data_IF_162806806901
#
_entry.id   IF_162806806901
#
_cell.length_a   1.000
_cell.length_b   1.000
_cell.length_c   1.000
_cell.angle_alpha   90.00
_cell.angle_beta   90.00
_cell.angle_gamma   90.00
#
_symmetry.space_group_name_H-M   'P 1'
#
loop_
_entity.id
_entity.type
_entity.pdbx_description
1 polymer ?
#
# COMPACT_ATOMS: atom_id res chain seq x y z
N UNK A 1 15.08 31.24 8.54
CA UNK A 1 15.57 32.01 7.99
C UNK A 1 14.90 31.36 6.40
N UNK A 2 14.24 32.16 5.82
CA UNK A 2 13.71 31.35 4.28
C UNK A 2 15.19 31.03 3.37
N UNK A 3 15.79 29.89 3.36
CA UNK A 3 16.71 29.72 2.14
C UNK A 3 16.36 29.95 1.10
N UNK A 4 16.68 30.41 0.29
CA UNK A 4 16.42 30.50 -1.05
C UNK A 4 17.37 29.59 -2.30
N UNK A 5 17.22 28.53 -2.10
CA UNK A 5 17.70 27.57 -3.17
C UNK A 5 16.94 27.38 -4.40
N UNK A 6 17.59 26.26 -5.02
CA UNK A 6 16.91 26.11 -6.65
C UNK A 6 16.15 25.07 -5.71
N UNK A 7 16.53 24.00 -5.23
CA UNK A 7 16.04 23.04 -4.75
C UNK A 7 14.83 23.53 -4.26
N UNK A 8 14.76 24.38 -3.38
CA UNK A 8 13.18 24.81 -2.10
C UNK A 8 12.27 25.41 -3.37
N UNK A 9 12.42 25.57 -4.73
CA UNK A 9 11.08 25.94 -5.68
C UNK A 9 10.86 24.15 -6.14
N UNK A 10 11.48 23.51 -6.04
CA UNK A 10 10.66 22.04 -6.29
C UNK A 10 9.90 21.57 -5.13
N UNK A 11 8.89 21.25 -5.88
CA UNK A 11 7.40 20.72 -5.52
C UNK A 11 7.83 19.44 -5.67
N UNK A 12 7.37 18.53 -4.21
CA UNK A 12 7.36 16.95 -4.24
C UNK A 12 6.33 16.87 -3.42
N UNK A 13 5.78 15.15 -3.40
CA UNK A 13 5.21 14.89 -2.52
C UNK A 13 5.00 15.25 -0.97
N UNK A 14 4.05 15.33 -0.31
CA UNK A 14 3.96 15.45 0.61
C UNK A 14 3.58 13.79 1.62
N UNK A 15 4.58 12.89 2.08
CA UNK A 15 4.62 12.07 2.27
C UNK A 15 5.01 11.44 3.79
N UNK A 16 4.79 10.74 4.58
CA UNK A 16 5.77 10.30 5.68
C UNK A 16 6.86 9.05 5.29
N UNK A 17 7.78 9.45 6.37
CA UNK A 17 8.90 8.68 6.05
C UNK A 17 8.80 6.91 5.67
N UNK A 18 7.73 6.09 6.00
CA UNK A 18 7.31 5.00 5.31
C UNK A 18 7.01 5.50 3.24
N UNK A 19 5.89 5.75 3.48
CA UNK A 19 5.83 6.43 1.74
C UNK A 19 7.27 6.68 1.41
N UNK A 20 7.88 7.74 1.98
CA UNK A 20 8.86 8.37 1.13
C UNK A 20 9.93 7.29 0.81
N UNK A 21 10.37 6.58 1.90
CA UNK A 21 11.43 5.35 0.95
C UNK A 21 10.57 4.51 0.05
N UNK A 22 9.12 4.14 -0.13
CA UNK A 22 8.79 3.49 -0.98
C UNK A 22 8.41 4.29 -2.59
N UNK A 23 8.36 5.77 -1.98
CA UNK A 23 8.45 6.70 -3.27
C UNK A 23 9.70 6.74 -4.25
N UNK A 24 10.94 6.70 -3.05
CA UNK A 24 12.21 6.91 -3.42
C UNK A 24 12.83 5.74 -4.12
N UNK A 25 12.06 4.80 -4.02
CA UNK A 25 12.34 3.27 -4.64
C UNK A 25 11.42 3.02 -6.16
N UNK A 26 10.25 3.53 -6.15
CA UNK A 26 9.87 3.82 -7.46
C UNK A 26 10.74 4.72 -8.57
N UNK A 27 11.26 5.94 -8.09
CA UNK A 27 11.72 6.94 -8.55
C UNK A 27 12.52 6.31 -9.25
N UNK A 28 13.45 5.25 -8.57
CA UNK A 28 14.93 4.27 -8.65
C UNK A 28 14.84 3.44 -9.48
N UNK A 29 13.73 2.87 -9.16
CA UNK A 29 13.62 1.49 -10.21
C UNK A 29 12.97 2.40 -11.63
N UNK A 30 12.46 3.20 -12.03
CA UNK A 30 12.02 3.58 -13.18
C UNK A 30 13.60 4.46 -13.97
N UNK A 31 14.38 5.06 -12.67
CA UNK A 31 15.82 5.53 -13.43
C UNK A 31 16.70 4.45 -13.83
N UNK A 32 16.96 3.03 -13.09
CA UNK A 32 17.76 2.41 -13.55
C UNK A 32 16.57 1.15 -14.73
N UNK A 33 15.47 1.30 -14.95
CA UNK A 33 15.16 0.66 -16.32
C UNK A 33 15.14 1.53 -17.60
N UNK A 34 15.79 2.41 -17.40
CA UNK A 34 16.47 3.28 -18.72
C UNK A 34 18.21 3.58 -18.59
N UNK A 35 18.65 3.61 -19.83
CA UNK A 35 20.18 4.09 -19.97
C UNK A 35 20.12 5.56 -19.44
N UNK A 36 20.40 5.99 -18.03
CA UNK A 36 20.39 7.45 -17.72
C UNK A 36 21.89 8.20 -18.77
N UNK A 37 21.58 9.42 -18.88
CA UNK A 37 22.66 10.05 -19.44
C UNK A 37 23.84 10.55 -18.15
N UNK A 38 24.69 11.16 -18.60
CA UNK A 38 25.99 11.20 -17.33
C UNK A 38 25.29 12.35 -15.95
N UNK A 39 24.78 13.80 -16.52
CA UNK A 39 24.59 13.95 -15.86
C UNK A 39 23.36 13.89 -14.72
N UNK A 40 22.67 12.86 -15.15
CA UNK A 40 21.58 12.60 -13.64
C UNK A 40 22.56 10.86 -13.20
N UNK A 41 23.49 10.72 -13.33
CA UNK A 41 24.26 9.46 -12.78
C UNK A 41 24.40 9.86 -11.37
N UNK A 42 25.36 11.31 -10.76
CA UNK A 42 25.41 11.68 -9.76
C UNK A 42 24.61 11.58 -8.78
N UNK A 43 22.94 12.60 -8.85
CA UNK A 43 21.68 12.94 -8.89
C UNK A 43 21.11 11.44 -8.24
N UNK A 44 21.10 10.42 -9.28
CA UNK A 44 20.74 9.22 -8.96
C UNK A 44 21.43 8.48 -8.05
N UNK A 45 22.94 8.51 -8.06
CA UNK A 45 23.52 7.87 -6.77
C UNK A 45 23.03 8.19 -5.52
N UNK A 46 23.23 9.64 -5.19
CA UNK A 46 22.83 10.54 -4.10
C UNK A 46 21.48 10.01 -3.97
N UNK A 47 20.90 10.07 -4.25
CA UNK A 47 19.38 9.49 -4.06
C UNK A 47 19.25 8.02 -3.45
N UNK A 48 19.84 6.93 -4.25
CA UNK A 48 19.94 5.64 -3.67
C UNK A 48 20.44 5.57 -2.47
N UNK A 49 21.27 6.57 -1.93
CA UNK A 49 22.24 6.72 -0.93
C UNK A 49 21.26 7.42 0.26
N UNK A 50 20.08 8.15 -0.18
CA UNK A 50 19.36 8.82 1.19
C UNK A 50 18.43 7.42 1.15
N UNK A 51 17.91 6.78 0.32
CA UNK A 51 16.92 6.11 0.09
C UNK A 51 17.37 4.70 1.08
N UNK A 52 18.29 4.54 0.61
CA UNK A 52 18.86 3.08 1.53
C UNK A 52 18.91 4.03 3.04
N UNK A 53 19.64 5.13 3.43
CA UNK A 53 19.70 4.98 4.98
C UNK A 53 18.51 5.46 5.50
N UNK A 54 17.34 6.28 4.91
CA UNK A 54 16.13 6.24 5.61
C UNK A 54 15.18 4.73 5.92
N UNK A 55 15.47 3.93 4.76
CA UNK A 55 15.35 2.67 5.00
C UNK A 55 15.71 1.98 6.26
N UNK A 56 17.03 1.86 6.34
CA UNK A 56 18.01 1.96 7.50
C UNK A 56 17.45 2.13 9.00
N UNK A 57 17.71 3.44 8.85
CA UNK A 57 16.90 4.10 10.21
C UNK A 57 15.49 3.53 10.51
N UNK A 58 14.78 3.47 9.50
CA UNK A 58 13.46 2.93 9.44
C UNK A 58 13.13 1.95 9.99
N UNK A 59 13.61 0.80 9.38
CA UNK A 59 14.26 -0.39 10.25
C UNK A 59 15.10 -0.37 11.49
N UNK A 60 15.90 0.63 11.81
CA UNK A 60 16.83 0.38 12.95
C UNK A 60 15.36 0.88 14.10
N UNK A 61 14.84 1.42 13.84
CA UNK A 61 13.79 2.35 15.19
C UNK A 61 12.58 1.16 14.96
N UNK A 62 12.33 -0.09 14.07
CA UNK A 62 11.43 -1.33 14.18
C UNK A 62 12.59 -2.35 15.70
N UNK A 63 11.84 -1.68 17.30
CA UNK A 63 11.77 -2.68 17.95
C UNK A 63 11.45 -3.79 17.46
N UNK A 64 11.72 -4.93 17.99
CA UNK A 64 10.90 -6.39 17.99
C UNK A 64 9.53 -6.32 19.16
N UNK A 65 8.17 -6.11 18.03
CA UNK A 65 7.37 -6.67 19.23
C UNK A 65 7.60 -7.83 20.35
N UNK A 66 7.53 -7.43 21.63
CA UNK A 66 7.38 -8.66 22.56
C UNK A 66 6.88 -10.01 22.10
N UNK A 67 7.68 -10.96 22.45
CA UNK A 67 7.57 -12.35 21.71
C UNK A 67 5.70 -13.02 22.04
N UNK A 68 5.36 -11.99 23.63
CA UNK A 68 4.36 -12.26 23.93
C UNK A 68 3.24 -11.42 22.90
N UNK A 69 3.20 -10.19 22.46
CA UNK A 69 2.72 -9.59 21.67
C UNK A 69 2.21 -10.56 19.90
N UNK A 70 3.42 -11.06 19.79
CA UNK A 70 3.64 -11.68 18.44
C UNK A 70 2.29 -13.35 18.95
N UNK A 71 2.74 -14.21 19.83
CA UNK A 71 1.53 -15.21 19.73
C UNK A 71 0.73 -15.11 20.10
N UNK A 72 0.20 -13.46 21.09
CA UNK A 72 -1.81 -13.05 20.88
C UNK A 72 -1.77 -12.68 19.73
N UNK A 73 -1.25 -12.38 18.64
CA UNK A 73 -1.26 -12.19 17.57
C UNK A 73 -1.66 -13.04 16.52
N UNK A 74 -1.02 -13.94 16.57
CA UNK A 74 -1.17 -15.34 16.02
C UNK A 74 -2.52 -15.88 16.49
N UNK A 75 -2.75 -16.26 17.47
CA UNK A 75 -3.68 -16.80 18.72
C UNK A 75 -5.17 -16.17 17.77
N UNK A 76 -5.04 -14.97 17.66
CA UNK A 76 -6.06 -14.06 17.62
C UNK A 76 -6.80 -14.16 16.25
N UNK A 77 -5.65 -14.12 15.08
CA UNK A 77 -5.58 -14.65 13.67
C UNK A 77 -6.37 -16.03 13.46
N UNK A 78 -5.67 -17.03 14.00
CA UNK A 78 -5.74 -18.49 13.97
C UNK A 78 -7.53 -18.59 14.26
N UNK A 79 -7.82 -17.83 15.08
CA UNK A 79 -9.21 -17.74 15.83
C UNK A 79 -10.01 -17.32 15.27
N UNK A 80 -9.84 -16.36 14.17
CA UNK A 80 -10.72 -15.87 13.40
C UNK A 80 -11.15 -16.31 11.77
N UNK A 81 -9.95 -16.79 11.59
CA UNK A 81 -10.04 -17.48 10.15
C UNK A 81 -10.98 -18.97 10.80
N UNK A 82 -10.75 -19.54 12.04
CA UNK A 82 -11.64 -20.62 12.34
C UNK A 82 -12.93 -20.05 12.20
N UNK A 83 -13.12 -19.34 12.91
CA UNK A 83 -14.92 -18.81 13.25
C UNK A 83 -15.18 -18.43 11.97
N UNK A 84 -14.66 -17.89 11.34
CA UNK A 84 -15.57 -17.54 9.63
C UNK A 84 -15.67 -18.90 8.84
N UNK A 85 -14.74 -20.11 8.89
CA UNK A 85 -14.71 -21.24 8.31
C UNK A 85 -15.88 -21.74 9.17
N UNK A 86 -15.95 -22.14 10.56
CA UNK A 86 -16.93 -22.80 11.07
C UNK A 86 -18.18 -22.46 10.68
N UNK A 87 -18.48 -20.87 10.04
CA UNK A 87 -20.02 -20.07 10.13
C UNK A 87 -20.18 -20.45 8.76
N UNK A 88 -19.39 -20.94 7.66
CA UNK A 88 -19.81 -21.07 6.54
C UNK A 88 -19.84 -22.83 6.39
N UNK A 89 -19.11 -23.42 7.83
CA UNK A 89 -19.30 -24.63 7.73
C UNK A 89 -20.68 -24.79 7.86
N UNK A 90 -21.41 -24.36 8.67
CA UNK A 90 -22.66 -24.18 9.57
C UNK A 90 -23.58 -24.10 8.51
N UNK A 91 -23.39 -22.85 7.18
CA UNK A 91 -24.60 -22.81 6.57
C UNK A 91 -24.52 -24.14 5.42
N UNK A 92 -22.88 -24.69 4.52
CA UNK A 92 -23.01 -25.66 4.31
C UNK A 92 -23.50 -26.72 4.29
N UNK A 93 -24.03 -26.81 5.59
CA UNK A 93 -24.76 -27.74 6.01
C UNK A 93 -26.50 -27.78 6.05
N UNK A 94 -26.93 -26.61 6.21
CA UNK A 94 -28.34 -26.99 5.24
C UNK A 94 -28.43 -27.42 4.02
N UNK A 95 -29.97 -27.86 3.88
CA UNK A 95 -30.80 -28.40 2.94
C UNK A 95 -30.18 -27.72 1.79
N UNK A 96 -29.51 -28.26 0.11
CA UNK A 96 -29.27 -27.70 -0.50
C UNK A 96 -30.30 -26.95 -1.60
N UNK A 97 -31.63 -27.16 -1.23
CA UNK A 97 -33.02 -26.50 -1.61
C UNK A 97 -32.58 -24.80 -0.96
N UNK A 98 -31.92 -24.75 -0.02
CA UNK A 98 -31.77 -23.25 0.51
C UNK A 98 -30.52 -22.43 -0.17
N UNK A 99 -30.24 -21.50 -0.51
CA UNK A 99 -29.38 -20.40 -1.24
C UNK A 99 -28.15 -20.13 -0.44
N UNK A 100 -28.33 -20.04 0.93
CA UNK A 100 -27.26 -20.28 1.50
C UNK A 100 -25.88 -21.08 1.74
N UNK A 101 -26.80 -22.68 1.42
CA UNK A 101 -26.23 -23.08 1.45
C UNK A 101 -24.83 -23.63 0.17
N UNK A 102 -25.28 -23.53 -0.61
CA UNK A 102 -24.60 -23.42 -2.38
C UNK A 102 -23.93 -22.34 -2.02
N UNK A 103 -23.95 -21.11 -1.37
CA UNK A 103 -23.28 -19.59 -1.09
C UNK A 103 -21.63 -20.00 -0.60
N UNK A 104 -22.40 -20.92 0.40
CA UNK A 104 -21.31 -21.10 1.75
C UNK A 104 -20.38 -22.07 1.08
N UNK A 105 -20.85 -23.33 0.13
CA UNK A 105 -20.13 -24.16 -0.66
C UNK A 105 -18.79 -23.72 -1.27
N UNK A 106 -19.52 -22.65 -2.43
CA UNK A 106 -18.66 -21.73 -3.39
C UNK A 106 -17.56 -21.31 -2.55
N UNK A 107 -18.00 -20.81 -1.27
CA UNK A 107 -16.65 -20.00 -0.43
C UNK A 107 -15.67 -20.40 0.43
N UNK A 108 -16.04 -21.63 0.76
CA UNK A 108 -15.52 -23.04 1.21
C UNK A 108 -14.79 -23.69 0.18
N UNK A 109 -14.93 -23.80 -0.98
CA UNK A 109 -14.29 -24.44 -2.29
C UNK A 109 -13.37 -23.14 -2.62
N UNK A 110 -13.94 -22.30 -2.73
CA UNK A 110 -12.73 -21.16 -3.41
C UNK A 110 -11.49 -20.63 -2.06
N UNK A 111 -11.91 -20.06 -1.04
CA UNK A 111 -11.10 -19.83 0.15
C UNK A 111 -10.42 -20.78 1.42
N UNK A 112 -10.97 -21.60 1.15
CA UNK A 112 -10.85 -23.06 2.28
C UNK A 112 -10.85 -24.41 1.93
N UNK A 113 -10.75 -25.06 0.44
CA UNK A 113 -9.99 -25.67 -0.12
C UNK A 113 -9.08 -26.88 0.14
N UNK A 114 -8.52 -26.48 1.06
CA UNK A 114 -7.60 -27.01 2.06
C UNK A 114 -7.81 -27.07 3.56
N UNK A 115 -8.90 -26.46 4.02
CA UNK A 115 -9.53 -25.32 5.20
C UNK A 115 -8.51 -24.93 6.22
N UNK A 116 -8.94 -24.42 7.32
CA UNK A 116 -7.71 -23.87 7.80
C UNK A 116 -6.29 -24.02 7.91
N UNK A 117 -5.67 -25.01 7.17
CA UNK A 117 -4.47 -25.66 7.61
C UNK A 117 -3.16 -24.55 7.35
N UNK A 118 -3.15 -23.57 6.73
CA UNK A 118 -2.28 -22.67 6.53
C UNK A 118 -2.06 -21.89 8.01
N UNK A 119 -3.17 -21.74 9.05
CA UNK A 119 -2.47 -21.59 10.29
C UNK A 119 -1.50 -22.08 10.95
N UNK A 120 -1.25 -23.21 10.85
CA UNK A 120 0.26 -23.99 10.66
C UNK A 120 1.28 -23.45 10.45
N UNK A 121 1.39 -22.59 9.00
CA UNK A 121 2.85 -22.21 8.77
C UNK A 121 3.70 -21.73 9.63
N UNK A 122 4.87 -21.57 9.00
CA UNK A 122 5.76 -20.39 9.80
C UNK A 122 5.16 -19.07 9.49
N UNK A 123 5.40 -18.20 10.32
CA UNK A 123 4.79 -17.27 10.70
C UNK A 123 4.38 -15.74 9.16
N UNK A 124 5.77 -16.32 8.74
CA UNK A 124 5.87 -14.93 7.29
C UNK A 124 4.68 -15.68 6.49
N UNK A 125 4.83 -17.06 6.22
CA UNK A 125 4.12 -18.13 5.41
C UNK A 125 2.46 -18.04 5.44
N UNK A 126 1.99 -17.84 6.72
CA UNK A 126 0.89 -17.64 7.21
C UNK A 126 0.41 -16.15 7.04
N UNK A 127 1.48 -15.51 7.07
CA UNK A 127 0.55 -13.94 6.98
C UNK A 127 0.27 -13.73 5.49
N UNK A 128 1.41 -14.17 4.70
CA UNK A 128 1.23 -13.84 3.02
C UNK A 128 0.04 -14.88 2.44
N UNK A 129 -0.28 -15.99 3.28
CA UNK A 129 -1.29 -16.70 2.90
C UNK A 129 -2.49 -16.39 3.33
N UNK A 130 -2.47 -15.72 4.46
CA UNK A 130 -3.50 -14.88 4.85
C UNK A 130 -4.16 -13.81 4.37
N UNK A 131 -3.34 -12.91 3.72
CA UNK A 131 -3.50 -11.58 3.15
C UNK A 131 -4.24 -12.38 1.66
N UNK A 132 -3.15 -13.18 1.23
CA UNK A 132 -4.03 -13.89 -0.55
C UNK A 132 -5.74 -13.99 -0.36
N UNK A 133 -6.14 -14.80 0.72
CA UNK A 133 -7.07 -15.58 1.16
C UNK A 133 -8.28 -14.40 1.51
N UNK A 134 -7.71 -13.64 2.23
CA UNK A 134 -8.15 -12.38 2.35
C UNK A 134 -8.41 -10.72 0.69
N UNK A 135 -7.54 -10.82 0.18
CA UNK A 135 -7.75 -10.56 -1.08
C UNK A 135 -9.04 -11.12 -1.94
N UNK A 136 -8.82 -12.73 -1.87
CA UNK A 136 -10.24 -13.35 -2.41
C UNK A 136 -11.31 -13.08 -1.49
N UNK A 137 -11.08 -12.52 -0.23
CA UNK A 137 -12.65 -12.69 0.25
C UNK A 137 -13.37 -11.59 -0.20
N UNK A 138 -12.60 -10.36 -0.28
CA UNK A 138 -13.09 -8.89 -0.55
C UNK A 138 -13.22 -8.84 -2.51
N UNK A 139 -12.63 -9.54 -2.58
CA UNK A 139 -12.99 -9.32 -4.43
C UNK A 139 -14.04 -9.72 -4.58
N UNK A 140 -15.21 -9.26 -5.62
CA UNK A 140 -16.52 -9.60 -6.10
C UNK A 140 -16.40 -11.13 -7.24
N UNK A 141 -16.91 -11.75 -7.12
CA UNK A 141 -18.17 -12.13 -6.36
C UNK A 141 -18.12 -12.59 -4.85
N UNK A 142 -17.28 -12.56 -4.03
CA UNK A 142 -16.92 -13.50 -2.97
C UNK A 142 -17.88 -12.26 -1.88
N UNK A 143 -17.24 -11.13 -2.46
CA UNK A 143 -17.63 -10.20 -0.99
C UNK A 143 -19.31 -9.76 -0.95
N UNK A 144 -19.91 -9.94 -1.91
CA UNK A 144 -21.38 -10.16 -2.23
C UNK A 144 -21.87 -11.02 -1.78
N UNK A 145 -21.35 -12.78 -1.79
CA UNK A 145 -21.96 -13.99 -1.18
C UNK A 145 -21.80 -13.62 0.35
N UNK A 146 -20.28 -13.11 1.07
CA UNK A 146 -20.84 -13.01 2.00
C UNK A 146 -21.80 -11.67 3.14
N UNK A 147 -21.66 -11.18 2.54
CA UNK A 147 -23.43 -10.03 2.29
C UNK A 147 -23.83 -10.38 2.71
N UNK A 148 -24.19 -11.33 1.71
CA UNK A 148 -26.02 -12.13 1.68
C UNK A 148 -26.01 -13.63 2.88
N UNK A 149 -24.58 -14.06 3.19
CA UNK A 149 -24.87 -14.81 4.53
C UNK A 149 -24.65 -14.05 5.47
N UNK A 150 -24.97 -13.29 5.76
CA UNK A 150 -24.89 -11.88 7.05
C UNK A 150 -23.13 -12.86 7.68
N UNK A 151 -22.06 -12.59 6.99
CA UNK A 151 -20.41 -13.10 7.26
C UNK A 151 -19.93 -11.93 8.07
N UNK A 152 -20.22 -10.98 7.31
CA UNK A 152 -19.65 -10.11 7.05
C UNK A 152 -18.51 -9.42 8.47
N UNK A 153 -18.95 -9.22 10.11
CA UNK A 153 -18.12 -9.28 10.78
C UNK A 153 -17.12 -10.13 11.18
N UNK A 154 -17.37 -11.55 10.35
CA UNK A 154 -16.38 -12.20 10.71
C UNK A 154 -14.82 -12.33 9.89
N UNK A 155 -15.55 -11.86 8.76
CA UNK A 155 -14.60 -11.22 7.29
C UNK A 155 -13.61 -9.40 7.88
N UNK A 156 -14.48 -8.97 8.51
CA UNK A 156 -13.80 -7.58 9.63
C UNK A 156 -12.85 -8.16 10.54
N UNK A 157 -13.37 -9.37 11.38
CA UNK A 157 -12.55 -9.73 12.15
C UNK A 157 -11.09 -10.35 12.12
N UNK A 158 -11.38 -10.58 10.81
CA UNK A 158 -10.67 -11.49 10.25
C UNK A 158 -9.18 -10.51 9.76
N UNK A 159 -9.64 -9.58 9.18
CA UNK A 159 -9.03 -8.31 8.65
C UNK A 159 -8.08 -7.46 9.67
N UNK A 160 -9.16 -7.37 10.90
CA UNK A 160 -8.29 -6.66 11.78
C UNK A 160 -7.45 -7.21 12.73
N UNK A 161 -7.60 -8.99 12.81
CA UNK A 161 -6.44 -9.62 13.35
C UNK A 161 -5.26 -10.00 12.34
N UNK A 162 -5.63 -9.71 10.90
CA UNK A 162 -4.13 -10.43 10.18
C UNK A 162 -3.46 -8.73 9.99
N UNK A 163 -4.35 -7.33 10.36
CA UNK A 163 -3.55 -6.22 10.36
C UNK A 163 -2.54 -6.25 11.58
N UNK A 164 -2.96 -6.73 12.57
CA UNK A 164 -2.47 -6.83 14.02
C UNK A 164 -1.16 -7.84 14.10
N UNK A 165 -1.54 -9.13 13.16
CA UNK A 165 0.03 -10.23 13.25
C UNK A 165 0.64 -9.58 12.36
N UNK A 166 0.37 -8.84 11.08
CA UNK A 166 1.48 -8.67 10.46
C UNK A 166 2.39 -7.29 10.85
N UNK A 167 1.57 -6.13 11.58
CA UNK A 167 2.47 -5.50 12.89
C UNK A 167 3.18 -6.58 13.52
N UNK A 168 2.59 -6.86 14.46
CA UNK A 168 3.17 -7.95 15.38
C UNK A 168 4.70 -8.89 14.68
N UNK A 169 4.39 -9.40 13.53
CA UNK A 169 5.79 -9.84 12.64
C UNK A 169 6.29 -8.51 12.21
N UNK A 170 6.30 -7.37 12.19
CA UNK A 170 7.14 -6.16 11.16
C UNK A 170 6.98 -6.39 9.83
N UNK A 171 5.75 -6.68 9.11
CA UNK A 171 5.29 -7.01 7.83
C UNK A 171 4.33 -5.92 7.26
N UNK A 172 3.37 -5.24 8.01
CA UNK A 172 2.84 -4.72 7.70
C UNK A 172 3.13 -3.07 8.75
N UNK A 173 3.90 -2.72 9.43
CA UNK A 173 3.87 -1.67 9.94
C UNK A 173 4.18 -0.70 9.19
N UNK A 174 3.19 0.28 8.82
CA UNK A 174 2.96 1.69 8.82
C UNK A 174 2.31 2.44 10.24
N UNK A 175 3.51 2.78 11.00
CA UNK A 175 3.81 3.69 11.71
C UNK A 175 3.46 5.12 11.84
N UNK A 176 2.80 6.06 12.36
CA UNK A 176 2.30 7.60 12.44
C UNK A 176 3.86 8.03 12.19
N UNK A 177 3.85 9.33 11.43
CA UNK A 177 5.10 10.08 11.17
C UNK A 177 5.73 9.99 12.03
N UNK A 178 7.42 9.53 11.97
CA UNK A 178 8.21 9.42 13.03
C UNK A 178 9.04 10.66 13.73
N UNK A 179 8.12 11.45 14.97
CA UNK A 179 8.62 11.84 15.51
C UNK A 179 9.94 11.95 15.82
N UNK A 180 10.49 10.92 15.97
CA UNK A 180 12.36 10.56 16.68
C UNK A 180 13.16 11.53 15.50
N UNK A 181 13.96 12.53 16.10
CA UNK A 181 15.26 13.40 14.93
C UNK A 181 16.13 12.65 14.34
N UNK A 182 16.38 11.25 14.50
CA UNK A 182 16.86 10.57 13.72
C UNK A 182 16.28 10.49 11.94
N UNK A 183 14.46 9.76 12.48
CA UNK A 183 14.12 10.06 10.93
C UNK A 183 14.03 10.80 10.59
N UNK A 184 13.48 12.18 10.94
CA UNK A 184 13.31 12.87 10.20
C UNK A 184 14.49 13.79 9.82
N UNK A 185 15.61 13.57 10.17
CA UNK A 185 16.45 14.09 9.65
C UNK A 185 17.35 13.58 8.25
N UNK A 186 17.13 12.73 8.30
CA UNK A 186 16.99 11.31 7.39
C UNK A 186 15.45 11.56 6.34
N UNK A 187 14.44 11.72 6.50
CA UNK A 187 13.40 12.13 5.70
C UNK A 187 13.73 13.47 5.03
N UNK A 188 14.73 14.73 5.92
CA UNK A 188 15.07 15.87 4.96
C UNK A 188 15.73 15.91 4.32
N UNK A 189 17.01 15.44 4.49
CA UNK A 189 18.16 14.45 3.45
C UNK A 189 17.85 13.76 2.12
N UNK A 190 16.62 12.34 2.31
CA UNK A 190 15.96 12.20 1.06
C UNK A 190 15.55 13.16 0.66
N UNK A 191 14.41 14.16 0.99
CA UNK A 191 13.86 15.23 0.38
C UNK A 191 14.52 16.06 -0.33
N UNK A 192 15.72 16.60 0.21
CA UNK A 192 16.78 17.36 -0.33
C UNK A 192 17.57 16.65 -1.60
N UNK A 193 17.69 15.30 -1.61
CA UNK A 193 17.97 14.27 -2.65
C UNK A 193 17.32 14.24 -3.70
N UNK A 194 15.72 14.18 -3.54
CA UNK A 194 15.11 13.99 -4.75
C UNK A 194 14.47 15.10 -5.18
N UNK A 195 14.51 16.72 -4.49
CA UNK A 195 14.34 17.49 -5.34
C UNK A 195 15.46 17.56 -5.75
N UNK A 196 16.79 18.40 -5.68
CA UNK A 196 17.67 17.80 -6.44
C UNK A 196 17.68 16.55 -7.27
N UNK A 197 17.42 15.46 -7.42
CA UNK A 197 17.43 14.96 -8.86
C UNK A 197 15.86 14.92 -9.30
N UNK A 198 15.17 15.44 -9.48
CA UNK A 198 13.88 16.28 -10.19
C UNK A 198 14.07 17.09 -10.56
N UNK A 199 15.45 18.13 -10.30
CA UNK A 199 16.18 19.50 -11.05
C UNK A 199 16.86 19.30 -12.03
N UNK A 200 17.29 17.98 -11.87
CA UNK A 200 18.54 17.58 -12.86
C UNK A 200 17.26 17.08 -14.06
N UNK A 201 16.86 16.33 -13.59
CA UNK A 201 15.82 15.46 -14.78
C UNK A 201 15.11 16.45 -14.95
N UNK A 202 14.27 17.14 -14.73
CA UNK A 202 14.06 18.73 -15.38
C UNK A 202 14.30 19.50 -16.49
N UNK A 203 15.90 19.90 -16.01
CA UNK A 203 16.59 20.84 -16.87
C UNK A 203 17.05 19.66 -18.06
N UNK A 204 17.36 18.69 -17.66
CA UNK A 204 17.85 17.64 -19.11
C UNK A 204 16.75 17.14 -20.19
N UNK A 205 15.62 17.25 -19.68
CA UNK A 205 14.07 17.52 -20.64
C UNK A 205 14.11 18.61 -20.73
N UNK A 206 14.66 19.89 -20.60
CA UNK A 206 14.35 20.94 -21.15
C UNK A 206 15.65 21.29 -22.06
N UNK A 207 16.30 20.29 -22.43
CA UNK A 207 17.61 20.04 -23.08
C UNK A 207 17.37 20.03 -25.01
N UNK A 208 17.81 20.40 -25.68
CA UNK A 208 17.70 20.24 -27.35
C UNK A 208 18.06 18.63 -27.83
N UNK A 209 18.30 17.88 -26.52
CA UNK A 209 18.52 16.51 -27.18
C UNK A 209 17.11 15.67 -27.44
N UNK A 210 16.93 14.92 -28.49
CA UNK A 210 16.18 14.94 -28.99
C UNK A 210 14.68 13.56 -28.52
N UNK A 211 15.67 12.80 -27.50
CA UNK A 211 14.71 12.17 -26.51
C UNK A 211 14.26 12.61 -24.93
N UNK A 212 15.09 13.78 -24.37
CA UNK A 212 15.29 14.32 -23.37
C UNK A 212 13.83 14.79 -22.90
N UNK A 213 12.94 15.22 -23.23
CA UNK A 213 11.68 14.98 -22.89
C UNK A 213 10.88 14.16 -22.83
N UNK A 214 10.94 13.15 -22.86
CA UNK A 214 10.15 11.79 -23.07
C UNK A 214 11.00 11.25 -21.70
N UNK A 215 12.14 11.08 -21.89
CA UNK A 215 12.76 10.53 -20.72
C UNK A 215 12.81 10.65 -19.41
N UNK A 216 13.05 12.69 -19.75
CA UNK A 216 12.22 12.95 -18.11
C UNK A 216 11.12 13.12 -17.98
N UNK A 217 9.58 12.99 -18.76
CA UNK A 217 8.31 12.21 -18.39
C UNK A 217 8.53 10.81 -17.68
N UNK A 218 9.00 9.97 -18.19
CA UNK A 218 9.30 8.33 -17.89
C UNK A 218 9.87 8.77 -15.78
N UNK A 219 10.99 9.17 -15.73
CA UNK A 219 11.81 9.55 -15.03
C UNK A 219 10.99 10.26 -13.55
N UNK A 220 10.13 10.69 -14.18
CA UNK A 220 9.07 11.70 -13.10
C UNK A 220 7.89 11.15 -12.96
N UNK A 221 7.61 10.21 -13.39
CA UNK A 221 5.99 9.46 -13.64
C UNK A 221 6.04 8.72 -12.25
N UNK A 222 6.58 8.55 -11.65
CA UNK A 222 6.63 8.11 -10.38
C UNK A 222 5.74 8.71 -9.43
N UNK A 223 6.17 10.18 -9.31
CA UNK A 223 5.89 11.25 -8.32
C UNK A 223 4.64 11.62 -9.12
N UNK A 224 4.32 12.19 -10.50
CA UNK A 224 2.67 12.30 -10.82
C UNK A 224 1.83 11.21 -10.23
N UNK A 225 2.09 9.78 -10.89
CA UNK A 225 0.97 8.82 -10.58
C UNK A 225 0.58 8.87 -9.33
N UNK A 226 1.68 9.45 -8.14
CA UNK A 226 1.18 8.75 -6.65
C UNK A 226 0.64 10.22 -6.57
N UNK A 227 0.81 11.30 -6.77
CA UNK A 227 -0.23 12.54 -7.05
C UNK A 227 -1.75 12.69 -7.46
N UNK A 228 -1.57 11.77 -8.32
CA UNK A 228 -2.95 11.15 -9.01
C UNK A 228 -3.64 10.39 -8.13
N UNK A 229 -3.17 9.51 -7.56
CA UNK A 229 -3.77 7.97 -6.98
C UNK A 229 -4.21 9.14 -5.44
N UNK A 230 -3.41 9.51 -4.86
CA UNK A 230 -4.03 11.23 -3.52
C UNK A 230 -5.46 12.16 -3.71
N UNK A 231 -4.94 12.21 -5.12
CA UNK A 231 -6.38 13.45 -5.37
C UNK A 231 -7.82 12.18 -6.00
N UNK A 232 -8.57 12.86 -4.51
CA UNK A 232 -9.97 11.99 -5.04
C UNK A 232 -11.04 12.69 -6.71
N UNK A 233 -10.79 11.23 -7.18
CA UNK A 233 -11.68 11.74 -8.22
C UNK A 233 -12.68 12.48 -8.59
N UNK A 234 -12.07 14.49 -8.95
CA UNK A 234 -13.53 15.00 -9.22
C UNK A 234 -14.40 13.89 -9.46
N UNK A 235 -15.58 13.86 -8.96
CA UNK A 235 -16.77 13.02 -9.15
C UNK A 235 -17.50 13.97 -10.62
N UNK A 236 -17.75 13.44 -11.32
CA UNK A 236 -18.46 13.68 -12.50
C UNK A 236 -19.77 14.82 -12.29
N UNK A 237 -19.99 15.67 -13.10
CA UNK A 237 -21.26 16.48 -12.37
C UNK A 237 -22.22 15.51 -12.65
N UNK A 238 -23.57 15.14 -11.80
CA UNK A 238 -24.33 14.68 -12.52
C UNK A 238 -25.82 15.74 -13.10
N UNK A 239 -25.49 14.97 -14.10
CA UNK A 239 -26.32 15.77 -15.39
C UNK A 239 -27.85 15.65 -14.69
N UNK A 240 -28.18 16.65 -14.13
CA UNK A 240 -29.50 16.74 -13.20
C UNK A 240 -29.62 18.41 -12.61
N UNK A 241 -29.14 19.37 -13.73
CA UNK A 241 -29.64 20.85 -13.11
C UNK A 241 -29.96 21.56 -14.41
N UNK A 242 -31.01 20.83 -15.43
CA UNK A 242 -31.96 21.79 -16.54
C UNK A 242 -32.70 22.51 -15.43
N UNK A 243 -32.41 24.14 -15.40
CA UNK A 243 -33.11 25.45 -14.77
C UNK A 243 -34.51 24.80 -15.84
N UNK A 244 -35.78 24.75 -14.78
CA UNK A 244 -37.16 25.23 -15.46
C UNK A 244 -36.86 26.63 -15.36
N UNK A 245 -37.58 27.06 -16.18
CA UNK A 245 -38.13 28.74 -16.56
C UNK A 245 -38.95 29.31 -15.89
N UNK A 246 -38.91 30.14 -15.42
CA UNK A 246 -40.21 30.73 -14.63
C UNK A 246 -40.90 31.24 -15.62
N UNK A 247 -42.38 30.97 -15.47
CA UNK A 247 -43.57 31.33 -16.38
C UNK A 247 -44.08 32.49 -15.40
N UNK A 248 -44.72 33.58 -16.40
CA UNK A 248 -45.38 35.06 -15.75
C UNK A 248 -46.88 34.63 -14.91
#
# INVERSE_FOLDING_TARGET
MREYSAESMVRIPRVDANHAATLGESVLTAADAVTLPVVLEKPREKLRAEVTDLKKELSAQKSPPPASSTVAADRRVDAAWSGLHDVLTGWAKLPETKPSSAKARTLLETVFSDGVRFVKFAHRAEWAESEARLNTLKAEPNASLLRELGAQEFVDEVSEAHRLYGEALGVTAVRPIDDKPEVRAKMEAFAKALRAFVLHVTAFGASDEPEAPQMAEKLLAPLTEWEAMRSPSKKQPDADDVPVPPTP
#
